data_IF_722058060479
#
_entry.id   IF_722058060479
#
_cell.length_a   1.000
_cell.length_b   1.000
_cell.length_c   1.000
_cell.angle_alpha   90.00
_cell.angle_beta   90.00
_cell.angle_gamma   90.00
#
_symmetry.space_group_name_H-M   'P 1'
#
loop_
_entity.id
_entity.type
_entity.pdbx_description
1 polymer ?
#
# COMPACT_ATOMS: atom_id res chain seq x y z
N UNK A 1 -24.80 23.62 -45.83
CA UNK A 1 -23.89 23.82 -44.14
C UNK A 1 -24.19 23.52 -42.80
N UNK A 2 -25.78 23.21 -42.56
CA UNK A 2 -25.88 22.80 -41.48
C UNK A 2 -25.39 21.12 -40.55
N UNK A 3 -25.30 20.27 -41.77
CA UNK A 3 -24.82 19.52 -41.30
C UNK A 3 -23.24 19.42 -41.11
N UNK A 4 -22.34 20.49 -41.40
CA UNK A 4 -20.83 20.84 -41.63
C UNK A 4 -20.52 21.31 -40.03
N UNK A 5 -21.50 22.27 -40.20
CA UNK A 5 -21.08 22.95 -38.98
C UNK A 5 -21.42 22.10 -37.45
N UNK A 6 -22.58 20.74 -37.55
CA UNK A 6 -22.98 20.25 -36.39
C UNK A 6 -21.74 19.69 -35.98
N UNK A 7 -21.04 18.81 -37.68
CA UNK A 7 -19.85 17.70 -37.74
C UNK A 7 -19.26 18.67 -36.60
N UNK A 8 -18.66 19.75 -37.07
CA UNK A 8 -16.99 20.66 -36.69
C UNK A 8 -17.70 20.71 -34.88
N UNK A 9 -18.93 20.71 -34.60
CA UNK A 9 -19.27 20.99 -33.20
C UNK A 9 -18.85 19.68 -32.55
N UNK A 10 -19.19 18.19 -33.10
CA UNK A 10 -18.95 17.02 -32.11
C UNK A 10 -17.61 17.34 -31.89
N UNK A 11 -16.99 17.37 -32.83
CA UNK A 11 -15.37 17.28 -33.25
C UNK A 11 -14.82 18.21 -31.96
N UNK A 12 -15.05 19.56 -31.81
CA UNK A 12 -14.50 20.37 -30.04
C UNK A 12 -14.93 19.32 -29.42
N UNK A 13 -16.12 19.17 -29.21
CA UNK A 13 -16.67 18.41 -27.90
C UNK A 13 -16.05 17.20 -27.70
N UNK A 14 -15.67 16.39 -28.19
CA UNK A 14 -15.23 15.11 -28.42
C UNK A 14 -13.52 15.30 -27.58
N UNK A 15 -13.02 16.82 -28.24
CA UNK A 15 -11.67 17.12 -28.00
C UNK A 15 -11.16 17.84 -26.47
N UNK A 16 -12.73 18.65 -25.69
CA UNK A 16 -12.69 18.60 -24.41
C UNK A 16 -12.93 17.39 -23.44
N UNK A 17 -13.50 16.87 -24.49
CA UNK A 17 -14.12 15.57 -23.61
C UNK A 17 -12.72 14.61 -23.45
N UNK A 18 -12.26 14.45 -24.25
CA UNK A 18 -10.75 13.65 -23.95
C UNK A 18 -9.57 14.12 -23.19
N UNK A 19 -9.78 15.38 -23.37
CA UNK A 19 -8.79 16.05 -22.63
C UNK A 19 -9.10 15.85 -21.25
N UNK A 20 -10.51 15.83 -20.45
CA UNK A 20 -10.91 15.63 -19.23
C UNK A 20 -10.21 14.24 -18.95
N UNK A 21 -10.75 13.45 -19.70
CA UNK A 21 -9.68 12.05 -19.22
C UNK A 21 -8.09 11.98 -18.91
N UNK A 22 -7.27 12.78 -19.76
CA UNK A 22 -6.31 12.90 -19.41
C UNK A 22 -5.70 13.37 -17.81
N UNK A 23 -6.47 14.21 -17.20
CA UNK A 23 -5.97 14.56 -15.51
C UNK A 23 -6.55 13.56 -14.55
N UNK A 24 -6.74 12.04 -15.20
CA UNK A 24 -7.57 11.39 -13.78
C UNK A 24 -6.42 10.29 -13.41
N UNK A 25 -4.74 10.39 -13.72
CA UNK A 25 -3.80 9.80 -13.76
C UNK A 25 -3.36 10.69 -13.40
N UNK A 26 -3.50 11.00 -11.93
CA UNK A 26 -2.83 11.33 -10.50
C UNK A 26 -2.05 10.46 -10.34
N UNK A 27 -1.21 9.97 -10.70
CA UNK A 27 -0.23 8.69 -9.88
C UNK A 27 0.17 9.64 -8.32
N UNK A 28 -0.89 9.43 -7.76
CA UNK A 28 -0.49 10.19 -6.11
C UNK A 28 0.51 9.08 -5.39
N UNK A 29 1.61 8.85 -5.64
CA UNK A 29 2.62 9.00 -5.00
C UNK A 29 2.68 8.76 -3.71
N UNK A 30 2.29 7.68 -2.83
CA UNK A 30 1.65 8.24 -1.41
C UNK A 30 3.45 8.45 -0.58
N UNK A 31 3.29 9.90 -0.69
CA UNK A 31 4.86 10.59 -0.09
C UNK A 31 4.70 10.40 1.05
N UNK A 32 5.45 9.31 1.40
CA UNK A 32 5.56 9.15 2.94
C UNK A 32 6.50 10.04 3.64
N UNK A 33 6.13 11.04 4.26
CA UNK A 33 6.42 11.68 4.82
C UNK A 33 6.97 10.92 6.32
N UNK A 34 8.16 10.45 6.28
CA UNK A 34 9.23 10.14 7.47
C UNK A 34 8.82 11.43 8.61
N UNK A 35 7.56 10.99 9.22
CA UNK A 35 8.25 12.06 10.71
C UNK A 35 9.20 10.62 11.67
N UNK A 36 10.41 12.46 11.67
CA UNK A 36 11.28 11.60 12.79
C UNK A 36 11.32 11.47 13.75
N UNK A 37 10.25 11.68 14.65
CA UNK A 37 9.88 11.55 15.75
C UNK A 37 9.28 9.77 15.52
N UNK A 38 8.78 9.31 14.63
CA UNK A 38 8.29 7.91 14.78
C UNK A 38 9.47 7.01 13.57
N UNK A 39 10.42 6.50 14.46
CA UNK A 39 11.56 5.86 14.63
C UNK A 39 10.77 4.23 14.31
N UNK A 40 10.71 3.85 12.72
CA UNK A 40 10.24 2.73 12.34
C UNK A 40 11.61 1.62 12.95
N UNK A 41 11.19 0.82 14.23
CA UNK A 41 11.74 -0.10 14.22
C UNK A 41 11.25 -1.37 13.47
N UNK A 42 12.45 -1.69 12.66
CA UNK A 42 12.50 -2.75 11.48
C UNK A 42 12.34 -3.83 12.38
N UNK A 43 12.20 -5.28 11.83
CA UNK A 43 11.95 -6.50 12.21
C UNK A 43 13.89 -6.78 12.33
N UNK A 44 14.38 -7.24 13.33
CA UNK A 44 15.81 -8.15 13.12
C UNK A 44 15.83 -9.30 11.95
N UNK A 45 14.90 -10.12 11.77
CA UNK A 45 14.58 -11.33 11.04
C UNK A 45 13.81 -10.86 9.75
N UNK A 46 13.44 -11.38 8.65
CA UNK A 46 12.54 -11.44 7.25
C UNK A 46 11.65 -11.93 8.24
N UNK A 47 9.74 -11.91 8.34
CA UNK A 47 9.16 -12.77 7.83
C UNK A 47 8.74 -13.96 7.20
N UNK A 48 9.08 -14.39 6.96
CA UNK A 48 9.04 -16.01 5.61
C UNK A 48 7.59 -16.59 6.36
N UNK A 49 6.76 -17.13 5.18
CA UNK A 49 5.46 -17.52 5.23
C UNK A 49 5.78 -18.82 4.71
N UNK A 50 5.82 -20.10 4.73
CA UNK A 50 5.56 -21.30 4.18
C UNK A 50 4.29 -22.03 4.37
N UNK A 51 3.79 -22.01 2.60
CA UNK A 51 2.60 -22.79 2.54
C UNK A 51 3.78 -24.38 2.77
N UNK A 52 3.01 -24.90 3.49
CA UNK A 52 2.98 -26.77 3.17
C UNK A 52 2.03 -27.97 2.96
N UNK A 53 2.65 -28.58 1.95
CA UNK A 53 0.76 -29.28 1.08
C UNK A 53 1.43 -31.03 1.75
N UNK A 54 0.29 -31.59 2.44
CA UNK A 54 0.47 -32.68 3.63
C UNK A 54 0.11 -34.31 2.10
N UNK A 55 1.11 -35.26 2.18
CA UNK A 55 -0.08 -36.05 1.39
C UNK A 55 -0.86 -36.43 1.34
N UNK A 56 -1.81 -36.44 2.97
CA UNK A 56 -3.51 -35.90 2.91
C UNK A 56 -4.16 -34.83 1.94
N UNK A 57 -3.52 -34.13 1.28
CA UNK A 57 -4.10 -33.21 0.58
C UNK A 57 -4.40 -32.09 1.47
N UNK A 58 -3.78 -32.29 2.94
CA UNK A 58 -4.15 -31.03 3.82
C UNK A 58 -3.20 -29.96 3.95
N UNK A 59 -3.42 -28.96 3.87
CA UNK A 59 -2.61 -27.42 3.88
C UNK A 59 -2.03 -26.91 5.21
N UNK A 60 -1.04 -26.71 5.44
CA UNK A 60 -0.51 -25.72 6.45
C UNK A 60 0.59 -24.80 6.78
N UNK A 61 0.45 -23.88 7.37
CA UNK A 61 1.13 -22.85 7.27
C UNK A 61 1.95 -22.32 8.32
N UNK A 62 3.87 -22.29 8.26
CA UNK A 62 4.71 -22.59 8.96
C UNK A 62 4.76 -20.79 9.07
N UNK A 63 4.45 -19.70 9.87
CA UNK A 63 5.25 -18.66 10.05
C UNK A 63 6.77 -18.94 10.51
N UNK A 64 7.71 -18.75 10.18
CA UNK A 64 8.55 -18.05 10.46
C UNK A 64 9.52 -16.69 10.88
N UNK A 65 10.10 -16.05 11.99
CA UNK A 65 10.61 -15.02 11.86
C UNK A 65 11.15 -14.87 13.14
N UNK A 66 10.82 -13.28 13.86
CA UNK A 66 11.16 -13.16 14.90
C UNK A 66 10.84 -13.57 16.25
N UNK A 67 11.73 -13.41 17.37
CA UNK A 67 11.22 -14.19 18.36
C UNK A 67 10.25 -13.60 18.74
N UNK A 68 8.92 -13.34 19.55
CA UNK A 68 7.40 -13.28 20.19
C UNK A 68 8.17 -12.36 21.24
N UNK A 69 8.88 -13.57 22.04
CA UNK A 69 9.27 -13.05 23.34
C UNK A 69 9.82 -11.57 23.60
N UNK A 70 10.77 -11.71 22.46
CA UNK A 70 11.82 -10.33 22.17
C UNK A 70 10.92 -9.27 21.49
N UNK A 71 9.67 -9.18 20.67
CA UNK A 71 8.95 -8.28 19.74
C UNK A 71 8.15 -7.36 21.56
N UNK A 72 7.52 -8.81 22.61
CA UNK A 72 6.79 -7.71 23.35
C UNK A 72 7.98 -7.52 24.54
N UNK A 73 9.18 -7.61 24.71
CA UNK A 73 10.14 -7.37 25.58
C UNK A 73 10.53 -5.76 25.14
N UNK A 74 10.33 -5.75 23.85
CA UNK A 74 11.00 -4.04 23.03
C UNK A 74 9.62 -3.54 23.21
N UNK A 75 8.58 -4.00 22.83
CA UNK A 75 7.03 -3.29 23.10
C UNK A 75 6.60 -2.62 24.43
N UNK A 76 7.42 -3.33 25.27
CA UNK A 76 7.37 -3.17 26.91
C UNK A 76 8.17 -1.94 27.13
N UNK A 77 9.45 -2.05 26.95
CA UNK A 77 10.30 -1.20 27.12
C UNK A 77 9.98 0.15 25.78
N UNK A 78 9.21 0.43 24.89
CA UNK A 78 8.63 1.18 24.32
C UNK A 78 7.62 2.29 25.00
N UNK A 79 6.80 1.45 25.29
CA UNK A 79 6.00 2.14 26.43
C UNK A 79 6.29 2.71 27.63
N UNK A 80 7.05 1.96 28.43
CA UNK A 80 7.83 2.61 29.56
C UNK A 80 8.27 4.13 29.02
N UNK A 81 9.42 4.44 27.59
CA UNK A 81 9.15 5.23 27.64
C UNK A 81 9.11 6.72 27.30
N UNK A 82 7.94 5.93 26.62
CA UNK A 82 6.58 6.87 25.97
C UNK A 82 5.57 7.24 27.67
N UNK A 83 5.76 7.05 29.08
CA UNK A 83 5.32 6.91 29.95
C UNK A 83 3.54 6.96 29.88
N UNK A 84 3.56 5.58 28.53
CA UNK A 84 1.82 5.48 28.48
C UNK A 84 2.33 3.44 29.22
N UNK A 85 1.50 3.85 30.34
CA UNK A 85 0.99 2.44 31.25
C UNK A 85 -0.01 2.04 30.59
#
# INVERSE_FOLDING_TARGET
MKNKFLQVFITIFAAVFLSSFAFAVENKSIQIQKQPEIQQVKPKKPVKIKLKRSAEDKYTWELSGDNVDEIVKADKRLKKLLGIE
#
